data_IF_693315203386
#
_entry.id   IF_693315203386
#
_cell.length_a   1.000
_cell.length_b   1.000
_cell.length_c   1.000
_cell.angle_alpha   90.00
_cell.angle_beta   90.00
_cell.angle_gamma   90.00
#
_symmetry.space_group_name_H-M   'P 1'
#
loop_
_entity.id
_entity.type
_entity.pdbx_description
1 polymer ?
#
# COMPACT_ATOMS: atom_id res chain seq x y z
N UNK A 1 33.06 -6.67 -13.72
CA UNK A 1 31.84 -7.87 -13.21
C UNK A 1 31.07 -6.06 -13.05
N UNK A 2 29.65 -6.43 -14.36
CA UNK A 2 28.69 -5.33 -14.50
C UNK A 2 27.72 -5.58 -13.02
N UNK A 3 27.11 -4.58 -12.61
CA UNK A 3 26.37 -4.76 -11.60
C UNK A 3 25.15 -5.04 -11.95
N UNK A 4 24.09 -6.19 -11.67
CA UNK A 4 23.19 -6.53 -12.65
C UNK A 4 22.10 -5.36 -11.07
N UNK A 5 21.93 -4.29 -11.51
CA UNK A 5 21.04 -3.29 -11.08
C UNK A 5 19.72 -4.34 -10.87
N UNK A 6 19.33 -4.72 -10.09
CA UNK A 6 17.92 -5.64 -9.96
C UNK A 6 16.70 -4.71 -10.27
N UNK A 7 16.38 -5.26 -11.81
CA UNK A 7 15.25 -5.09 -12.28
C UNK A 7 14.09 -3.93 -11.30
N UNK A 8 14.34 -2.60 -11.26
CA UNK A 8 13.12 -1.45 -10.88
C UNK A 8 11.95 -2.24 -10.77
N UNK A 9 11.28 -3.58 -10.39
CA UNK A 9 9.78 -3.85 -10.34
C UNK A 9 9.27 -2.86 -9.80
N UNK A 10 8.05 -1.87 -10.20
CA UNK A 10 7.60 -0.98 -9.94
C UNK A 10 6.63 -1.94 -9.65
N UNK A 11 6.69 -1.26 -8.05
CA UNK A 11 5.65 -1.76 -7.15
C UNK A 11 4.00 -0.85 -6.96
N UNK A 12 3.94 0.14 -7.31
CA UNK A 12 3.20 0.97 -7.72
C UNK A 12 1.52 0.24 -7.82
N UNK A 13 1.68 -0.56 -9.07
CA UNK A 13 0.69 -1.29 -9.31
C UNK A 13 0.59 -2.61 -8.80
N UNK A 14 1.29 -3.17 -7.81
CA UNK A 14 1.19 -4.98 -7.12
C UNK A 14 0.29 -4.26 -5.79
N UNK A 15 -0.47 -5.31 -5.83
CA UNK A 15 -1.33 -5.47 -4.64
C UNK A 15 -0.73 -7.26 -3.65
N UNK A 16 -0.26 -7.38 -2.94
CA UNK A 16 0.39 -8.47 -2.03
C UNK A 16 -0.35 -8.93 -0.90
N UNK A 17 -0.97 -9.92 -0.71
CA UNK A 17 -1.20 -10.39 0.09
C UNK A 17 -0.34 -12.00 0.60
N UNK A 18 -0.46 -12.47 2.26
CA UNK A 18 0.05 -13.68 2.53
C UNK A 18 -0.98 -14.61 3.19
N UNK A 19 -1.23 -15.25 3.02
CA UNK A 19 -2.98 -16.36 3.18
C UNK A 19 -1.95 -16.95 4.38
N UNK A 20 -0.78 -17.65 4.45
CA UNK A 20 -0.19 -19.02 5.01
C UNK A 20 0.10 -17.82 6.23
N UNK A 21 0.67 -16.75 6.47
CA UNK A 21 0.56 -16.48 7.25
C UNK A 21 -0.90 -15.40 8.13
N UNK A 22 -1.87 -15.42 7.48
CA UNK A 22 -3.12 -14.77 7.96
C UNK A 22 -3.89 -15.95 8.69
N UNK A 23 -3.20 -17.02 7.95
CA UNK A 23 -3.53 -18.56 8.36
C UNK A 23 -3.40 -18.80 9.78
N UNK A 24 -1.77 -18.89 9.85
CA UNK A 24 -1.44 -18.86 11.27
C UNK A 24 -1.82 -17.81 12.23
N UNK A 25 -2.13 -16.53 12.50
CA UNK A 25 -2.17 -15.41 12.96
C UNK A 25 -3.85 -16.23 13.24
N UNK A 26 -4.52 -16.48 12.52
CA UNK A 26 -5.70 -17.04 12.78
C UNK A 26 -6.18 -18.14 13.36
N UNK A 27 -4.99 -19.12 13.64
CA UNK A 27 -4.85 -20.28 14.24
C UNK A 27 -4.93 -20.05 15.86
N UNK A 28 -3.80 -18.96 16.03
CA UNK A 28 -3.36 -18.11 17.51
C UNK A 28 -4.69 -17.57 17.83
N UNK A 29 -5.57 -17.17 17.33
CA UNK A 29 -6.52 -16.29 17.57
C UNK A 29 -7.65 -17.14 18.29
N UNK A 30 -8.05 -18.46 17.51
CA UNK A 30 -8.88 -19.48 18.12
C UNK A 30 -10.13 -19.35 17.03
N UNK A 31 -9.47 -18.88 15.97
CA UNK A 31 -10.30 -18.72 14.87
C UNK A 31 -11.10 -17.10 14.70
N UNK A 32 -11.82 -16.08 13.95
CA UNK A 32 -12.04 -14.84 13.63
C UNK A 32 -14.03 -14.88 13.14
N UNK A 33 -14.53 -14.36 14.06
CA UNK A 33 -16.34 -14.05 13.91
C UNK A 33 -15.79 -13.28 12.68
N UNK A 34 -17.14 -13.77 11.39
CA UNK A 34 -17.61 -12.92 10.20
C UNK A 34 -17.55 -11.45 10.74
N UNK A 35 -17.11 -11.19 10.24
CA UNK A 35 -16.77 -9.68 10.09
C UNK A 35 -15.70 -8.80 11.45
N UNK A 36 -14.98 -10.11 11.63
CA UNK A 36 -13.57 -9.46 12.38
C UNK A 36 -12.44 -9.81 11.22
N UNK A 37 -11.68 -8.68 11.33
CA UNK A 37 -10.55 -8.67 10.48
C UNK A 37 -9.45 -9.54 11.64
N UNK A 38 -8.50 -10.65 10.88
CA UNK A 38 -7.27 -11.56 11.60
C UNK A 38 -6.16 -10.16 11.84
N UNK A 39 -6.66 -9.15 11.59
CA UNK A 39 -5.13 -8.13 11.69
C UNK A 39 -5.63 -7.18 12.80
N UNK A 40 -4.88 -7.05 13.96
CA UNK A 40 -5.07 -5.97 14.88
C UNK A 40 -4.03 -4.53 14.42
N UNK A 41 -4.25 -3.57 15.26
CA UNK A 41 -2.65 -2.35 15.63
C UNK A 41 -1.28 -3.49 15.83
N UNK A 42 -1.72 -4.29 17.17
CA UNK A 42 -0.43 -5.26 17.46
C UNK A 42 0.33 -6.14 16.25
N UNK A 43 -0.31 -6.47 15.61
CA UNK A 43 0.08 -7.60 14.92
C UNK A 43 0.39 -6.96 12.97
N UNK A 44 -0.36 -6.01 12.60
CA UNK A 44 -0.38 -5.16 11.63
C UNK A 44 1.11 -5.19 11.22
N UNK A 45 1.93 -4.44 11.59
CA UNK A 45 3.40 -3.86 11.35
C UNK A 45 4.25 -5.36 11.11
N UNK A 46 4.24 -6.99 11.78
CA UNK A 46 4.39 -7.89 11.59
C UNK A 46 4.06 -8.25 10.68
N UNK A 47 2.45 -8.29 9.87
CA UNK A 47 2.42 -8.57 8.77
C UNK A 47 2.66 -7.92 7.61
N UNK A 48 2.73 -6.44 7.69
CA UNK A 48 3.48 -5.60 6.74
C UNK A 48 5.21 -6.06 6.58
N UNK A 49 5.76 -6.61 7.43
CA UNK A 49 7.17 -7.33 7.57
C UNK A 49 7.66 -8.55 6.26
N UNK A 50 6.43 -9.06 6.24
CA UNK A 50 6.42 -9.92 5.09
C UNK A 50 6.02 -9.87 3.60
N UNK A 51 5.77 -8.33 3.67
CA UNK A 51 5.68 -8.38 2.45
C UNK A 51 6.68 -7.28 1.43
N UNK A 52 7.10 -7.54 -0.08
CA UNK A 52 8.17 -6.64 -0.72
C UNK A 52 7.91 -5.60 -0.47
N UNK A 53 7.04 -4.69 0.22
CA UNK A 53 6.89 -3.09 0.31
C UNK A 53 8.18 -2.50 2.11
N UNK A 54 8.05 -3.48 2.24
CA UNK A 54 8.92 -3.58 3.72
C UNK A 54 10.60 -3.57 3.90
N UNK A 55 11.53 -2.62 3.83
CA UNK A 55 12.71 -2.60 3.62
C UNK A 55 13.05 -2.71 5.15
N UNK A 56 14.36 -4.13 4.52
CA UNK A 56 15.07 -5.07 5.76
C UNK A 56 15.84 -4.14 5.97
N UNK A 57 15.95 -3.28 5.76
CA UNK A 57 17.41 -2.13 6.02
C UNK A 57 17.06 -1.07 6.98
N UNK A 58 15.70 -0.78 7.33
CA UNK A 58 14.99 -0.09 8.15
C UNK A 58 15.59 -0.44 9.45
N UNK A 59 15.23 0.95 10.69
CA UNK A 59 15.04 0.81 12.08
C UNK A 59 14.50 -0.05 12.33
N UNK A 60 12.87 -0.10 12.12
CA UNK A 60 12.30 -1.29 12.59
C UNK A 60 12.54 -2.69 12.11
N UNK A 61 13.75 -3.04 11.88
CA UNK A 61 14.52 -4.19 11.43
C UNK A 61 15.44 -4.45 12.57
N UNK A 62 16.36 -3.71 12.41
CA UNK A 62 17.12 -3.74 13.41
C UNK A 62 16.24 -3.64 15.40
N UNK A 63 15.47 -2.60 15.82
CA UNK A 63 14.69 -3.28 16.98
C UNK A 63 14.07 -4.41 16.78
N UNK A 64 13.21 -4.78 15.86
CA UNK A 64 13.03 -6.54 15.92
C UNK A 64 14.07 -7.23 16.56
N UNK A 65 15.37 -6.98 15.91
CA UNK A 65 16.35 -7.93 16.50
C UNK A 65 16.63 -7.85 17.57
N UNK A 66 16.48 -6.55 18.43
CA UNK A 66 16.85 -6.54 19.55
C UNK A 66 15.36 -6.55 20.35
N UNK A 67 14.04 -7.01 19.97
CA UNK A 67 13.27 -7.04 20.50
C UNK A 67 13.19 -8.07 21.46
N UNK A 68 13.83 -9.20 21.73
CA UNK A 68 13.91 -10.12 22.72
C UNK A 68 14.49 -10.03 23.89
N UNK A 69 15.56 -8.51 23.89
CA UNK A 69 16.06 -8.09 25.19
C UNK A 69 14.96 -7.44 26.08
N UNK A 70 14.69 -6.56 25.13
CA UNK A 70 13.29 -5.55 25.39
C UNK A 70 12.21 -6.50 25.85
N UNK A 71 11.43 -7.06 25.35
CA UNK A 71 10.86 -8.03 26.08
C UNK A 71 10.97 -9.03 27.44
N UNK A 72 12.17 -9.20 27.22
CA UNK A 72 12.74 -9.93 28.86
C UNK A 72 12.83 -8.75 29.60
N UNK A 73 13.38 -7.43 29.65
CA UNK A 73 12.93 -6.00 30.48
C UNK A 73 11.82 -5.30 30.58
N UNK A 74 10.88 -5.96 29.75
CA UNK A 74 9.78 -5.68 30.02
C UNK A 74 8.98 -6.49 30.64
N UNK A 75 9.57 -7.91 30.83
CA UNK A 75 8.88 -9.03 31.71
C UNK A 75 9.22 -8.67 32.89
N UNK A 76 10.53 -8.34 33.36
CA UNK A 76 11.03 -7.92 34.23
C UNK A 76 10.42 -6.67 35.42
N UNK A 77 10.41 -5.85 34.52
CA UNK A 77 9.58 -4.91 35.19
C UNK A 77 8.03 -4.82 35.52
N UNK A 78 7.27 -6.05 34.08
CA UNK A 78 5.81 -6.30 34.57
C UNK A 78 5.48 -7.23 35.83
N UNK A 79 4.88 -6.73 37.24
CA UNK A 79 4.79 -7.06 38.31
C UNK A 79 3.18 -7.72 37.67
N UNK A 80 2.45 -7.64 36.51
CA UNK A 80 1.39 -7.74 36.36
C UNK A 80 1.00 -8.30 35.55
N UNK A 81 -0.24 -9.21 34.96
CA UNK A 81 -0.65 -10.20 34.30
C UNK A 81 -1.40 -10.05 32.90
N UNK A 82 -0.88 -10.31 31.90
CA UNK A 82 -2.25 -11.09 30.48
C UNK A 82 -2.22 -10.20 29.47
N UNK A 83 -2.23 -8.34 29.74
CA UNK A 83 -2.68 -7.85 28.72
C UNK A 83 -1.71 -6.55 28.51
N UNK A 84 -2.09 -5.70 29.42
CA UNK A 84 -1.28 -4.40 29.21
C UNK A 84 0.60 -4.86 29.11
N UNK A 85 0.86 -5.70 29.38
CA UNK A 85 2.06 -6.31 29.23
C UNK A 85 2.90 -6.22 27.82
N UNK A 86 1.73 -6.72 26.68
CA UNK A 86 1.96 -6.53 25.34
C UNK A 86 2.06 -5.29 25.11
N UNK A 87 0.99 -3.95 25.36
CA UNK A 87 0.83 -2.78 25.26
C UNK A 87 2.17 -2.02 25.48
N UNK A 88 2.58 -2.23 27.22
CA UNK A 88 4.03 -1.87 27.34
C UNK A 88 5.23 -2.02 26.14
N UNK A 89 5.20 -3.31 26.40
CA UNK A 89 6.24 -3.77 25.09
C UNK A 89 6.29 -2.59 23.65
N UNK A 90 4.85 -2.57 23.09
CA UNK A 90 4.79 -1.63 21.99
C UNK A 90 4.85 -0.35 22.46
N UNK A 91 4.17 -0.18 22.92
CA UNK A 91 5.34 1.59 23.60
C UNK A 91 6.42 1.60 23.84
N UNK A 92 7.39 0.58 24.19
CA UNK A 92 8.98 0.71 24.54
C UNK A 92 9.53 0.69 23.41
N UNK A 93 9.36 -0.18 21.84
CA UNK A 93 9.50 -0.65 20.90
C UNK A 93 9.28 0.99 20.31
N UNK A 94 8.31 1.28 20.32
CA UNK A 94 8.13 3.14 19.47
C UNK A 94 8.85 3.83 20.55
N UNK A 95 9.83 3.80 21.64
CA UNK A 95 10.14 4.54 22.27
C UNK A 95 12.02 4.20 21.85
N UNK A 96 12.10 2.90 21.76
CA UNK A 96 13.54 2.76 20.90
C UNK A 96 13.45 3.17 19.27
N UNK A 97 12.51 3.01 18.51
CA UNK A 97 12.80 3.59 17.33
C UNK A 97 12.41 5.21 17.35
N UNK A 98 12.60 5.75 18.31
CA UNK A 98 12.59 7.00 18.41
C UNK A 98 14.18 7.16 18.76
N UNK A 99 15.19 6.27 19.17
CA UNK A 99 16.52 6.86 19.60
C UNK A 99 17.29 6.91 17.92
N UNK A 100 16.49 6.09 17.05
CA UNK A 100 16.85 6.05 15.92
C UNK A 100 16.77 7.40 14.97
N UNK A 101 17.67 7.44 14.19
CA UNK A 101 17.64 8.25 12.45
C UNK A 101 17.55 7.22 11.22
N UNK A 102 17.47 7.62 10.78
CA UNK A 102 16.78 6.80 9.46
C UNK A 102 15.99 6.63 9.50
N UNK A 103 15.14 5.29 8.35
CA UNK A 103 14.37 4.84 7.83
C UNK A 103 13.52 4.25 8.40
N UNK A 104 12.27 4.73 8.61
CA UNK A 104 11.14 4.15 9.36
C UNK A 104 10.03 4.04 9.35
N UNK A 105 9.44 2.48 9.56
CA UNK A 105 7.89 2.18 9.07
C UNK A 105 6.75 2.44 10.47
N UNK A 106 5.79 3.46 10.12
CA UNK A 106 5.07 3.72 11.87
C UNK A 106 3.25 3.44 10.97
N UNK A 107 2.77 2.70 12.08
CA UNK A 107 1.68 2.92 11.90
C UNK A 107 0.68 3.97 12.41
N UNK A 108 0.04 4.98 11.22
CA UNK A 108 -0.45 5.82 11.28
C UNK A 108 -1.80 6.15 11.93
N UNK A 109 -2.45 4.70 10.93
CA UNK A 109 -4.30 4.80 11.68
C UNK A 109 -4.29 3.30 11.65
N UNK A 110 -4.91 3.35 12.86
CA UNK A 110 -5.36 1.69 12.75
C UNK A 110 -7.37 1.49 12.54
N UNK A 111 -7.86 1.14 12.02
CA UNK A 111 -9.59 0.57 11.95
C UNK A 111 -9.84 -0.61 11.95
N UNK A 112 -9.47 -1.60 12.40
CA UNK A 112 -9.57 -2.59 12.50
C UNK A 112 -11.71 -2.92 12.14
N UNK A 113 -11.90 -3.86 11.59
CA UNK A 113 -11.27 -4.76 10.16
C UNK A 113 -11.04 -3.75 9.09
N UNK A 114 -11.55 -2.35 8.85
CA UNK A 114 -11.63 -1.90 7.75
C UNK A 114 -10.13 -1.22 6.61
N UNK A 115 -9.38 -0.82 7.70
CA UNK A 115 -8.26 -0.40 7.14
C UNK A 115 -6.87 0.58 7.86
N UNK A 116 -5.80 -0.43 7.62
CA UNK A 116 -4.58 0.43 8.26
C UNK A 116 -4.12 1.24 7.12
N UNK A 117 -3.22 1.96 8.06
CA UNK A 117 -2.38 3.15 7.18
C UNK A 117 -0.92 2.87 7.68
N UNK A 118 -0.25 2.35 6.86
CA UNK A 118 1.68 2.80 7.28
C UNK A 118 1.89 3.59 6.40
N UNK A 119 2.83 4.80 7.10
CA UNK A 119 4.17 5.47 6.31
C UNK A 119 5.26 4.90 6.47
N UNK A 120 5.90 4.96 5.41
CA UNK A 120 7.67 5.16 5.11
C UNK A 120 8.00 6.89 5.27
N UNK A 121 8.45 6.28 6.04
CA UNK A 121 9.11 7.92 6.62
C UNK A 121 10.77 7.96 6.81
N UNK A 122 11.37 9.42 6.33
CA UNK A 122 12.65 9.45 7.13
C UNK A 122 13.02 10.15 8.47
N UNK A 123 13.86 9.66 9.27
CA UNK A 123 13.56 10.56 11.20
C UNK A 123 14.91 10.56 10.95
N UNK A 124 15.18 12.26 11.09
CA UNK A 124 16.32 12.96 11.58
C UNK A 124 16.69 13.15 12.96
N UNK A 125 15.96 13.33 13.61
CA UNK A 125 15.65 13.52 15.34
C UNK A 125 14.95 12.91 15.81
N UNK A 126 15.15 12.05 17.07
CA UNK A 126 13.55 12.01 18.15
C UNK A 126 12.10 13.08 17.91
N UNK A 127 12.49 14.19 17.67
CA UNK A 127 11.47 14.99 17.49
C UNK A 127 11.36 15.27 15.83
N UNK A 128 11.99 14.78 15.22
CA UNK A 128 11.87 15.73 13.57
C UNK A 128 11.92 14.25 12.74
N UNK A 129 10.52 13.96 12.17
CA UNK A 129 10.15 13.51 10.83
C UNK A 129 9.93 13.91 10.02
N UNK A 130 10.29 13.67 8.78
CA UNK A 130 10.45 14.05 7.59
C UNK A 130 8.55 13.89 7.31
N UNK A 131 8.39 14.48 6.13
CA UNK A 131 7.18 13.84 5.10
C UNK A 131 7.03 12.68 4.84
N UNK A 132 5.79 12.19 4.84
CA UNK A 132 6.29 10.91 4.41
C UNK A 132 6.83 10.44 2.54
N UNK A 133 7.31 9.63 2.94
CA UNK A 133 7.83 9.49 1.43
C UNK A 133 7.37 8.50 0.55
N UNK A 134 6.20 7.76 0.96
CA UNK A 134 5.56 6.65 0.73
C UNK A 134 3.79 6.13 1.85
N UNK A 135 3.12 6.05 1.42
CA UNK A 135 2.29 5.86 2.22
C UNK A 135 1.52 4.06 1.85
N UNK A 136 1.16 3.38 2.68
CA UNK A 136 0.73 1.59 2.14
C UNK A 136 -0.66 1.66 2.62
N UNK A 137 -1.35 1.26 2.12
CA UNK A 137 -2.96 0.55 2.98
C UNK A 137 -2.88 -0.75 2.83
N UNK A 138 -3.47 -1.46 3.59
CA UNK A 138 -3.83 -2.38 4.31
C UNK A 138 -5.50 -2.52 4.33
N UNK A 139 -6.28 -3.28 3.45
CA UNK A 139 -7.63 -3.25 3.39
C UNK A 139 -8.02 -4.34 2.83
N UNK A 140 -8.77 -5.48 3.57
CA UNK A 140 -8.80 -7.02 3.38
C UNK A 140 -7.93 -7.53 3.21
N UNK A 141 -7.08 -7.50 3.98
CA UNK A 141 -5.63 -8.03 4.40
C UNK A 141 -4.61 -8.15 3.34
N UNK A 142 -5.05 -7.03 1.74
CA UNK A 142 -4.45 -6.61 1.32
C UNK A 142 -3.69 -5.61 1.20
N UNK A 143 -2.20 -5.35 1.07
CA UNK A 143 -0.91 -4.68 0.74
C UNK A 143 -1.19 -3.80 -0.18
N UNK A 144 -1.12 -2.50 -0.41
CA UNK A 144 -0.68 -2.07 -1.48
C UNK A 144 -0.43 -0.67 -1.59
N UNK A 145 0.88 -0.17 -2.39
CA UNK A 145 0.87 1.27 -1.65
C UNK A 145 -0.11 2.19 -2.93
N UNK A 146 0.02 3.36 -1.89
CA UNK A 146 -0.83 4.56 -2.14
C UNK A 146 0.07 5.00 -3.06
N UNK A 147 -0.76 5.55 -4.41
CA UNK A 147 -0.18 6.46 -5.52
C UNK A 147 -0.73 7.75 -4.81
N UNK A 148 0.57 8.74 -5.31
CA UNK A 148 0.59 10.08 -5.60
C UNK A 148 -0.59 10.69 -6.68
N UNK A 149 -0.95 11.49 -6.30
CA UNK A 149 -2.27 11.93 -6.94
C UNK A 149 -1.82 12.78 -8.35
N UNK A 150 -1.09 13.01 -8.34
CA UNK A 150 -0.14 13.63 -9.95
C UNK A 150 -0.70 12.08 -10.67
N UNK A 151 -0.32 11.14 -10.16
CA UNK A 151 0.09 10.08 -10.93
C UNK A 151 -1.24 9.18 -11.53
N UNK A 152 -2.03 9.87 -10.25
CA UNK A 152 -3.57 9.21 -10.75
C UNK A 152 -4.07 10.32 -12.21
N UNK A 153 -3.49 11.32 -11.79
CA UNK A 153 -4.56 12.39 -12.57
C UNK A 153 -3.76 12.48 -14.27
N UNK A 154 -3.14 12.51 -13.86
CA UNK A 154 -1.79 11.80 -15.66
C UNK A 154 -2.25 10.77 -15.88
N UNK A 155 -2.29 9.52 -15.61
CA UNK A 155 -2.78 8.53 -16.33
C UNK A 155 -4.29 8.90 -16.54
N UNK A 156 -5.33 9.45 -15.82
CA UNK A 156 -6.79 9.41 -16.13
C UNK A 156 -6.81 10.49 -17.39
N UNK A 157 -5.90 11.44 -17.27
CA UNK A 157 -6.45 12.13 -18.73
C UNK A 157 -5.73 11.76 -19.58
N UNK A 158 -4.49 10.65 -19.61
CA UNK A 158 -3.77 10.05 -20.71
C UNK A 158 -4.27 9.26 -21.47
N UNK A 159 -5.16 8.76 -20.12
CA UNK A 159 -6.30 7.50 -20.90
C UNK A 159 -7.51 8.07 -21.84
N UNK A 160 -7.97 9.03 -21.44
CA UNK A 160 -8.93 10.11 -21.86
C UNK A 160 -8.82 10.93 -23.05
N UNK A 161 -7.58 11.15 -23.21
CA UNK A 161 -6.50 12.30 -24.39
C UNK A 161 -6.65 10.69 -25.35
N UNK A 162 -6.02 9.61 -24.97
CA UNK A 162 -5.98 8.07 -25.85
C UNK A 162 -7.18 7.62 -26.64
N UNK A 163 -8.49 7.84 -25.52
CA UNK A 163 -9.26 7.23 -26.06
C UNK A 163 -10.04 8.67 -27.10
N UNK A 164 -9.91 9.75 -26.80
CA UNK A 164 -10.25 10.84 -28.07
C UNK A 164 -9.33 10.90 -29.22
N UNK A 165 -8.05 10.51 -29.17
CA UNK A 165 -7.16 10.43 -30.15
C UNK A 165 -7.60 9.30 -31.56
N UNK A 166 -7.83 7.96 -30.18
CA UNK A 166 -8.28 6.87 -31.21
C UNK A 166 -9.70 7.29 -31.62
N UNK A 167 -10.76 7.85 -31.37
CA UNK A 167 -12.00 8.04 -31.70
C UNK A 167 -11.67 9.23 -32.97
N UNK A 168 -11.16 9.95 -32.72
CA UNK A 168 -11.17 11.09 -33.98
C UNK A 168 -10.34 10.58 -34.87
N UNK A 169 -9.33 9.33 -34.67
CA UNK A 169 -8.51 8.58 -35.73
C UNK A 169 -9.50 7.84 -36.58
N UNK A 170 -10.05 7.04 -36.05
CA UNK A 170 -11.40 6.48 -36.47
C UNK A 170 -12.25 6.56 -37.48
N UNK A 171 -12.87 8.15 -37.29
CA UNK A 171 -13.36 8.86 -37.60
C UNK A 171 -13.34 9.63 -38.79
N UNK A 172 -11.83 10.12 -38.54
CA UNK A 172 -10.96 11.02 -39.69
C UNK A 172 -10.73 9.34 -40.77
N UNK A 173 -10.21 8.34 -40.38
CA UNK A 173 -10.58 7.36 -41.24
C UNK A 173 -11.79 6.95 -42.26
N UNK A 174 -12.67 7.23 -41.49
CA UNK A 174 -14.07 6.56 -42.08
C UNK A 174 -14.71 7.79 -41.87
N UNK A 175 -14.45 9.55 -42.71
CA UNK A 175 -15.00 10.10 -42.76
C UNK A 175 -16.43 10.28 -43.64
N UNK A 176 -17.38 11.03 -42.87
CA UNK A 176 -18.40 11.21 -43.99
C UNK A 176 -17.56 11.72 -45.10
N UNK A 177 -18.78 11.62 -46.23
CA UNK A 177 -18.60 12.25 -47.91
C UNK A 177 -19.36 13.67 -48.29
N UNK A 178 -18.49 14.78 -48.02
CA UNK A 178 -19.05 15.83 -48.42
C UNK A 178 -19.07 16.32 -49.81
N UNK A 179 -20.55 16.63 -50.16
CA UNK A 179 -20.82 17.31 -51.40
C UNK A 179 -21.41 18.93 -51.41
N UNK A 180 -21.16 19.76 -51.70
CA UNK A 180 -22.03 21.51 -51.94
C UNK A 180 -22.85 21.24 -52.21
N UNK A 181 -23.63 20.18 -52.64
CA UNK A 181 -25.48 20.43 -52.67
C UNK A 181 -26.29 19.56 -51.84
N UNK A 182 -25.32 18.42 -51.42
CA UNK A 182 -25.85 17.78 -49.97
C UNK A 182 -25.48 17.84 -48.59
N UNK A 183 -24.31 18.22 -48.30
CA UNK A 183 -23.70 18.34 -47.51
C UNK A 183 -22.75 16.90 -46.66
N UNK A 184 -22.88 16.84 -45.47
CA UNK A 184 -22.28 15.66 -45.19
C UNK A 184 -23.17 14.65 -45.29
N UNK A 185 -22.30 13.29 -46.21
CA UNK A 185 -23.53 12.33 -46.30
C UNK A 185 -22.59 10.84 -45.71
N UNK A 186 -23.21 10.00 -44.97
CA UNK A 186 -22.70 8.34 -44.91
C UNK A 186 -23.05 7.62 -45.86
N UNK A 187 -21.73 6.39 -45.96
CA UNK A 187 -22.04 5.96 -46.53
C UNK A 187 -23.16 4.30 -46.24
N UNK A 188 -24.62 4.47 -46.28
CA UNK A 188 -25.82 3.70 -45.46
C UNK A 188 -25.35 2.54 -46.34
N UNK A 189 -25.50 0.90 -45.97
CA UNK A 189 -25.42 -0.06 -46.74
C UNK A 189 -26.67 -0.65 -46.60
N UNK A 190 -28.14 -0.15 -46.25
CA UNK A 190 -29.36 -0.37 -46.71
C UNK A 190 -29.80 1.03 -46.72
N UNK A 191 -30.46 1.22 -48.06
CA UNK A 191 -31.59 2.43 -48.40
C UNK A 191 -32.60 2.08 -47.65
N UNK A 192 -33.58 3.16 -47.22
CA UNK A 192 -34.98 2.60 -46.20
C UNK A 192 -35.71 2.81 -47.47
N UNK A 193 -36.55 1.50 -46.88
CA UNK A 193 -37.51 1.07 -47.47
C UNK A 193 -38.65 1.32 -48.03
N UNK A 194 -39.01 2.14 -48.92
CA UNK A 194 -40.38 2.91 -49.75
C UNK A 194 -41.10 2.35 -49.62
#
# INVERSE_FOLDING_TARGET
MASTEPFDVNLLHVQWKNPEYLAFLSAQKGGVNAGQSVLDASNVMEYFSTSPFYDRRSNNEHVRMQSAVLVNQALMSAHQLGTDAMQNVANMLETELKRFTGLEFALVHARPPVCFVIHKRWRHSPDKVDKPLASYYIINDCIYQAPDIYTILSTRLQSSIKGLHSTLREQREHRSTFSPRRGHYGRFLTMDPT
#
